data_IF_058778574745
#
_entry.id   IF_058778574745
#
_cell.length_a   1.000
_cell.length_b   1.000
_cell.length_c   1.000
_cell.angle_alpha   90.00
_cell.angle_beta   90.00
_cell.angle_gamma   90.00
#
_symmetry.space_group_name_H-M   'P 1'
#
loop_
_entity.id
_entity.type
_entity.pdbx_description
1 polymer ?
#
# COMPACT_ATOMS: atom_id res chain seq x y z
N UNK A 1 12.40 -5.20 11.17
CA UNK A 1 11.24 -4.60 10.74
C UNK A 1 11.49 -4.22 9.80
N UNK A 2 12.63 -3.20 9.31
CA UNK A 2 13.04 -2.37 8.27
C UNK A 2 13.41 -3.43 6.82
N UNK A 3 14.10 -4.85 7.10
CA UNK A 3 14.34 -5.29 5.84
C UNK A 3 13.32 -6.16 5.58
N UNK A 4 12.03 -6.23 6.27
CA UNK A 4 11.30 -6.67 5.93
C UNK A 4 10.48 -5.49 4.68
N UNK A 5 10.36 -4.58 5.19
CA UNK A 5 9.62 -3.69 4.61
C UNK A 5 10.21 -3.18 3.06
N UNK A 6 11.94 -3.69 3.31
CA UNK A 6 12.62 -3.50 1.84
C UNK A 6 12.18 -4.58 1.12
N UNK A 7 11.88 -5.79 1.37
CA UNK A 7 11.35 -7.27 0.75
C UNK A 7 10.46 -7.18 0.28
N UNK A 8 9.43 -6.10 1.01
CA UNK A 8 8.18 -6.60 0.18
C UNK A 8 7.40 -5.28 0.01
N UNK A 9 8.24 -3.93 -0.67
CA UNK A 9 7.53 -2.76 -0.46
C UNK A 9 8.49 -2.34 -1.54
N UNK A 10 8.57 -2.30 -2.76
CA UNK A 10 9.38 -0.91 -3.61
C UNK A 10 9.06 0.65 -3.26
N UNK A 11 9.82 0.98 -2.82
CA UNK A 11 9.82 2.77 -2.54
C UNK A 11 10.36 3.15 -3.30
N UNK A 12 10.99 2.96 -4.54
CA UNK A 12 11.03 3.38 -6.04
C UNK A 12 9.70 4.57 -6.54
N UNK A 13 9.91 5.55 -7.17
CA UNK A 13 8.38 6.31 -7.64
C UNK A 13 8.31 5.21 -8.93
N UNK A 14 8.62 4.45 -9.63
CA UNK A 14 7.81 3.61 -10.43
C UNK A 14 6.87 2.37 -10.43
N UNK A 15 8.12 1.78 -8.78
CA UNK A 15 7.38 0.62 -8.35
C UNK A 15 6.01 1.08 -7.32
N UNK A 16 5.81 2.17 -6.66
CA UNK A 16 4.72 2.64 -6.05
C UNK A 16 3.49 2.93 -6.52
N UNK A 17 4.00 3.28 -8.25
CA UNK A 17 3.14 3.58 -9.23
C UNK A 17 2.40 2.25 -9.74
N UNK A 18 3.35 1.00 -9.78
CA UNK A 18 2.54 0.02 -10.20
C UNK A 18 2.04 -0.75 -9.20
N UNK A 19 2.81 -0.59 -7.57
CA UNK A 19 1.98 -1.46 -6.62
C UNK A 19 0.60 -0.67 -5.91
N UNK A 20 0.43 0.43 -6.35
CA UNK A 20 -0.94 1.08 -5.98
C UNK A 20 -1.70 1.27 -6.99
N UNK A 21 -1.77 1.06 -8.21
CA UNK A 21 -1.82 1.12 -9.65
C UNK A 21 -2.47 2.76 -9.43
N UNK A 22 -1.52 3.56 -10.12
CA UNK A 22 -1.67 5.04 -9.64
C UNK A 22 -2.20 5.76 -10.61
N UNK A 23 -1.80 5.24 -11.63
CA UNK A 23 -1.95 5.76 -12.99
C UNK A 23 -3.68 5.86 -13.54
N UNK A 24 -4.86 6.20 -12.64
CA UNK A 24 -6.33 6.05 -12.57
C UNK A 24 -6.68 7.80 -12.32
N UNK A 25 -7.61 8.08 -12.65
CA UNK A 25 -8.55 9.20 -12.34
C UNK A 25 -9.72 8.86 -11.14
N UNK A 26 -8.54 8.60 -10.14
CA UNK A 26 -9.11 8.33 -8.33
C UNK A 26 -9.08 9.48 -7.69
N UNK A 27 -8.34 10.21 -8.22
CA UNK A 27 -8.05 11.64 -6.89
C UNK A 27 -8.78 12.46 -6.78
N UNK A 28 -10.21 12.87 -7.34
CA UNK A 28 -11.30 13.74 -7.15
C UNK A 28 -12.02 13.27 -5.85
N UNK A 29 -11.51 12.01 -6.04
CA UNK A 29 -12.50 11.70 -4.59
C UNK A 29 -11.94 11.74 -3.07
N UNK A 30 -10.44 12.24 -3.50
CA UNK A 30 -9.41 12.36 -2.16
C UNK A 30 -9.54 14.07 -1.58
N UNK A 31 -9.85 14.58 -2.26
CA UNK A 31 -10.26 16.09 -2.25
C UNK A 31 -10.84 16.79 -0.90
N UNK A 32 -11.59 15.93 -0.98
CA UNK A 32 -12.40 16.20 0.89
C UNK A 32 -12.58 15.18 1.70
N UNK A 33 -12.47 15.56 2.84
CA UNK A 33 -12.90 14.30 3.93
C UNK A 33 -11.78 13.39 4.04
N UNK A 34 -10.73 13.82 3.71
CA UNK A 34 -8.98 12.94 3.98
C UNK A 34 -8.66 12.28 3.10
N UNK A 35 -7.43 11.71 2.41
CA UNK A 35 -6.82 10.66 1.95
C UNK A 35 -6.87 9.80 2.35
N UNK A 36 -7.29 9.11 3.88
CA UNK A 36 -6.77 7.80 4.46
C UNK A 36 -7.69 7.51 5.34
N UNK A 37 -8.06 6.19 5.86
CA UNK A 37 -9.83 5.76 6.16
C UNK A 37 -10.83 5.40 5.20
N UNK A 38 -10.58 5.08 3.94
CA UNK A 38 -11.50 4.93 3.22
C UNK A 38 -11.08 3.71 1.90
N UNK A 39 -12.11 2.65 2.45
CA UNK A 39 -11.52 0.99 1.87
C UNK A 39 -11.43 1.36 0.18
N UNK A 40 -11.64 2.05 -0.36
CA UNK A 40 -11.88 2.33 -1.98
C UNK A 40 -10.76 2.60 -2.27
N UNK A 41 -9.92 3.38 -1.47
CA UNK A 41 -8.54 3.57 -1.72
C UNK A 41 -7.25 2.64 -1.97
N UNK A 42 -6.09 2.47 -3.23
CA UNK A 42 -5.41 1.05 -3.56
C UNK A 42 -4.67 1.01 -2.16
N UNK A 43 -4.22 2.22 -1.62
CA UNK A 43 -3.42 2.68 -0.24
C UNK A 43 -3.77 2.08 1.05
N UNK A 44 -5.21 1.67 0.78
CA UNK A 44 -6.08 1.65 2.60
C UNK A 44 -5.94 -0.13 2.71
N UNK A 45 -5.71 -0.65 1.08
CA UNK A 45 -5.74 -2.11 1.67
C UNK A 45 -4.62 -2.98 1.99
N UNK A 46 -5.02 -3.94 2.72
CA UNK A 46 -3.91 -5.05 3.96
C UNK A 46 -3.30 -5.84 3.32
N UNK A 47 -3.23 -6.28 1.86
CA UNK A 47 -3.13 -7.28 1.43
C UNK A 47 -2.21 -7.74 1.61
N UNK A 48 -0.69 -7.19 1.98
CA UNK A 48 0.68 -7.92 2.49
C UNK A 48 1.04 -7.71 3.94
N UNK A 49 -0.82 -7.63 4.52
CA UNK A 49 -0.28 -8.23 6.41
C UNK A 49 -0.57 -9.22 6.58
N UNK A 50 -0.71 -10.85 5.76
CA UNK A 50 -0.32 -11.78 5.93
C UNK A 50 0.83 -12.67 5.79
N UNK A 51 1.51 -11.69 4.56
CA UNK A 51 3.22 -12.01 4.39
C UNK A 51 3.55 -11.34 5.17
N UNK A 52 3.74 -10.31 5.73
CA UNK A 52 4.76 -9.53 6.70
C UNK A 52 4.53 -10.39 7.64
N UNK A 53 3.44 -11.20 8.30
CA UNK A 53 3.23 -11.71 9.17
C UNK A 53 3.93 -12.96 9.65
N UNK A 54 3.66 -13.53 8.33
CA UNK A 54 4.53 -15.34 7.92
C UNK A 54 6.31 -14.33 7.85
N UNK A 55 6.30 -13.54 7.31
CA UNK A 55 7.81 -13.53 7.20
C UNK A 55 8.72 -13.04 8.41
N UNK A 56 8.17 -12.39 9.44
CA UNK A 56 8.18 -12.46 11.00
C UNK A 56 8.01 -13.58 12.02
N UNK A 57 7.81 -14.82 11.35
CA UNK A 57 7.73 -16.13 12.10
C UNK A 57 6.99 -15.93 13.24
N UNK A 58 5.41 -15.42 12.86
CA UNK A 58 4.34 -15.35 13.94
C UNK A 58 3.33 -16.27 13.47
N UNK A 59 3.40 -17.39 14.42
CA UNK A 59 2.11 -18.17 14.39
C UNK A 59 0.70 -17.54 14.73
#
# INVERSE_FOLDING_TARGET
>A
LILLVREFFDLRPYGLIQMLDLLHPIYKETAAYGHFGRENFPWEKTDKAQLLRDAAGLK
#
